data_IF_738901743419
#
_entry.id   IF_738901743419
#
_cell.length_a   1.000
_cell.length_b   1.000
_cell.length_c   1.000
_cell.angle_alpha   90.00
_cell.angle_beta   90.00
_cell.angle_gamma   90.00
#
_symmetry.space_group_name_H-M   'P 1'
#
loop_
_entity.id
_entity.type
_entity.pdbx_description
1 polymer ?
#
# COMPACT_ATOMS: atom_id res chain seq x y z
N UNK A 1 12.26 3.17 -12.85
CA UNK A 1 11.41 2.97 -11.98
C UNK A 1 10.20 2.58 -12.73
N UNK A 2 9.71 1.22 -12.24
CA UNK A 2 8.08 1.52 -12.93
C UNK A 2 7.07 1.59 -12.58
N UNK A 3 6.08 2.48 -12.58
CA UNK A 3 5.40 3.24 -12.05
C UNK A 3 4.60 3.21 -11.36
N UNK A 4 4.31 2.00 -11.27
CA UNK A 4 2.92 0.88 -10.07
C UNK A 4 4.08 1.62 -8.25
N UNK A 5 5.35 0.42 -9.02
CA UNK A 5 5.76 0.93 -7.39
C UNK A 5 6.28 2.12 -6.80
N UNK A 6 6.19 3.36 -7.63
CA UNK A 6 6.55 4.72 -7.48
C UNK A 6 4.96 5.29 -6.51
N UNK A 7 3.59 4.32 -7.43
CA UNK A 7 2.30 4.48 -6.80
C UNK A 7 2.19 4.23 -5.66
N UNK A 8 2.55 2.67 -5.03
CA UNK A 8 2.61 2.27 -3.54
C UNK A 8 3.47 2.96 -3.08
N UNK A 9 4.78 3.21 -3.02
CA UNK A 9 5.41 4.15 -2.19
C UNK A 9 4.87 5.20 -1.99
N UNK A 10 3.75 5.71 -2.98
CA UNK A 10 3.74 7.36 -2.17
C UNK A 10 2.33 6.99 -1.96
N UNK A 11 1.69 6.31 -2.03
CA UNK A 11 0.14 6.27 -1.18
C UNK A 11 0.30 5.77 -0.05
N UNK A 12 2.00 4.61 0.21
CA UNK A 12 1.78 4.50 1.66
C UNK A 12 2.32 5.41 2.13
N UNK A 13 2.91 6.46 1.83
CA UNK A 13 3.97 7.86 2.43
C UNK A 13 2.66 8.61 2.41
N UNK A 14 1.54 8.59 1.74
CA UNK A 14 0.81 10.04 1.90
C UNK A 14 -0.76 9.34 3.08
N UNK A 15 -0.73 8.19 3.47
CA UNK A 15 -1.62 7.51 4.30
C UNK A 15 -0.83 7.85 5.96
N UNK A 16 0.65 7.43 5.43
CA UNK A 16 1.66 7.79 6.77
C UNK A 16 1.12 9.38 7.22
N UNK A 17 1.37 10.04 6.49
CA UNK A 17 1.14 11.61 6.71
C UNK A 17 -0.01 12.03 7.56
N UNK A 18 -1.40 11.48 6.60
CA UNK A 18 -2.48 11.71 7.01
C UNK A 18 -3.03 11.29 8.40
N UNK A 19 -2.37 10.25 8.82
CA UNK A 19 -2.43 9.64 9.80
C UNK A 19 -1.38 10.39 11.00
N UNK A 20 -0.67 10.62 10.69
CA UNK A 20 0.26 11.55 11.91
C UNK A 20 -0.48 12.66 12.14
N UNK A 21 -1.16 13.43 11.22
CA UNK A 21 -2.08 14.71 11.19
C UNK A 21 -3.43 14.75 11.69
N UNK A 22 -3.98 13.47 11.69
CA UNK A 22 -4.98 13.60 12.64
C UNK A 22 -4.88 13.13 13.82
N UNK A 23 -3.68 11.76 14.68
CA UNK A 23 -3.30 12.53 15.90
C UNK A 23 -3.03 13.67 16.41
N UNK A 24 -2.54 14.10 15.75
CA UNK A 24 -1.78 15.73 16.38
C UNK A 24 -3.32 16.13 16.63
N UNK A 25 -4.45 16.07 15.74
CA UNK A 25 -5.80 16.49 15.68
C UNK A 25 -6.44 16.26 17.18
N UNK A 26 -6.18 14.87 17.09
CA UNK A 26 -6.77 14.45 18.34
C UNK A 26 -6.01 14.66 19.76
N UNK A 27 -4.52 15.35 19.37
CA UNK A 27 -3.91 15.58 20.63
C UNK A 27 -4.00 17.01 21.36
N UNK A 28 -4.05 17.73 19.66
CA UNK A 28 -4.76 18.90 20.59
C UNK A 28 -6.36 19.39 20.88
N UNK A 29 -7.10 18.23 20.57
CA UNK A 29 -8.44 18.38 20.85
C UNK A 29 -8.92 17.70 22.04
N UNK A 30 -10.44 17.74 22.61
CA UNK A 30 -10.32 16.54 23.17
C UNK A 30 -11.41 15.52 22.47
N UNK A 31 -10.58 13.99 22.88
CA UNK A 31 -10.90 12.79 22.09
C UNK A 31 -11.98 12.34 22.77
N UNK A 32 -12.44 12.93 24.15
CA UNK A 32 -13.86 13.12 24.44
C UNK A 32 -15.25 13.42 23.43
N UNK A 33 -15.19 14.01 22.60
CA UNK A 33 -16.08 15.23 21.86
C UNK A 33 -16.64 14.02 20.72
N UNK A 34 -17.08 14.65 19.77
CA UNK A 34 -18.32 13.96 18.81
C UNK A 34 -17.06 14.07 17.77
N UNK A 35 -16.29 15.11 17.62
CA UNK A 35 -15.00 15.21 16.33
C UNK A 35 -13.91 14.30 16.92
N UNK A 36 -13.74 14.14 18.55
CA UNK A 36 -12.98 13.12 18.75
C UNK A 36 -12.96 11.83 17.82
N UNK A 37 -14.62 11.04 18.01
CA UNK A 37 -14.78 9.86 17.35
C UNK A 37 -14.61 9.91 16.10
N UNK A 38 -14.91 11.33 15.64
CA UNK A 38 -15.01 11.00 14.17
C UNK A 38 -13.46 10.62 13.80
N UNK A 39 -12.40 11.34 14.30
CA UNK A 39 -11.10 11.46 14.27
C UNK A 39 -10.57 10.41 14.61
N UNK A 40 -10.76 9.35 15.38
CA UNK A 40 -10.76 8.27 15.33
C UNK A 40 -11.08 6.70 14.59
N UNK A 41 -11.94 7.13 13.89
CA UNK A 41 -12.82 6.75 12.87
C UNK A 41 -11.82 6.64 11.84
N UNK A 42 -11.72 8.15 11.48
CA UNK A 42 -10.59 8.62 10.74
C UNK A 42 -9.12 7.76 10.40
N UNK A 43 -8.88 7.55 11.61
CA UNK A 43 -7.49 6.85 11.54
C UNK A 43 -7.63 5.47 12.01
N UNK A 44 -8.38 4.61 11.85
CA UNK A 44 -9.13 3.64 11.70
C UNK A 44 -8.73 3.33 10.13
N UNK A 45 -9.42 3.91 9.85
CA UNK A 45 -9.94 3.59 7.81
C UNK A 45 -8.59 4.00 7.73
N UNK A 46 -7.46 4.71 7.55
CA UNK A 46 -6.33 5.00 7.23
C UNK A 46 -5.11 3.80 7.79
N UNK A 47 -5.30 3.25 8.83
CA UNK A 47 -4.45 1.93 9.14
C UNK A 47 -5.67 0.83 7.90
N UNK A 48 -6.52 1.07 8.06
CA UNK A 48 -7.15 -0.56 7.05
C UNK A 48 -6.33 -0.07 5.70
N UNK A 49 -6.65 0.90 5.21
CA UNK A 49 -6.21 1.26 3.67
C UNK A 49 -4.72 1.28 3.70
N UNK A 50 -4.05 1.58 4.57
CA UNK A 50 -2.46 1.19 4.74
C UNK A 50 -2.21 -0.02 4.28
N UNK A 51 -2.94 -1.03 5.16
CA UNK A 51 -2.77 -2.43 4.89
C UNK A 51 -3.11 -3.54 3.89
N UNK A 52 -4.18 -2.94 3.14
CA UNK A 52 -4.45 -3.10 1.93
C UNK A 52 -3.33 -2.47 1.00
N UNK A 53 -2.99 -0.90 1.32
CA UNK A 53 -1.61 -0.80 0.39
C UNK A 53 -0.05 -1.66 0.15
N UNK A 54 0.05 -2.16 1.12
CA UNK A 54 0.43 -3.19 1.49
C UNK A 54 0.49 -4.84 1.05
N UNK A 55 -0.90 -4.95 1.43
CA UNK A 55 -1.21 -6.77 0.54
C UNK A 55 -0.80 -6.44 -0.76
N UNK A 56 -1.27 -5.05 -1.54
CA UNK A 56 -1.03 -4.89 -2.61
C UNK A 56 0.19 -4.84 -3.01
N UNK A 57 1.61 -4.26 -2.52
CA UNK A 57 2.56 -4.20 -3.14
C UNK A 57 2.84 -5.52 -2.46
N UNK A 58 2.72 -6.77 -1.83
CA UNK A 58 3.22 -8.08 -1.76
C UNK A 58 3.06 -8.62 -3.25
N UNK A 59 1.81 -8.38 -3.70
CA UNK A 59 1.29 -9.24 -4.28
C UNK A 59 1.44 -8.96 -6.06
N UNK A 60 1.57 -7.55 -5.58
CA UNK A 60 2.37 -6.61 -7.24
C UNK A 60 3.96 -7.67 -7.19
N UNK A 61 4.81 -7.27 -5.96
CA UNK A 61 6.23 -7.73 -5.90
C UNK A 61 6.20 -9.28 -6.18
N UNK A 62 5.16 -10.13 -5.96
CA UNK A 62 4.93 -11.88 -6.07
C UNK A 62 4.48 -12.02 -7.97
N UNK A 63 3.78 -11.10 -8.25
CA UNK A 63 3.74 -10.85 -9.64
C UNK A 63 4.90 -10.73 -10.62
N UNK A 64 5.89 -9.66 -10.01
CA UNK A 64 6.98 -9.47 -10.71
C UNK A 64 8.04 -10.61 -10.91
N UNK A 65 8.36 -11.32 -9.97
CA UNK A 65 9.04 -12.65 -9.57
C UNK A 65 8.75 -13.24 -10.10
N UNK A 66 7.28 -14.49 -10.46
CA UNK A 66 6.38 -14.98 -11.06
C UNK A 66 6.75 -14.81 -12.75
N UNK A 67 6.68 -13.30 -13.41
CA UNK A 67 7.34 -13.08 -14.91
C UNK A 67 8.53 -13.90 -14.96
N UNK A 68 9.68 -13.44 -14.20
CA UNK A 68 10.87 -13.10 -13.97
C UNK A 68 11.27 -14.51 -14.02
N UNK A 69 10.48 -15.63 -13.73
CA UNK A 69 10.96 -17.21 -13.23
C UNK A 69 10.46 -18.12 -14.75
N UNK A 70 9.75 -17.62 -15.59
CA UNK A 70 9.18 -18.17 -16.88
C UNK A 70 10.37 -18.65 -17.89
N UNK A 71 11.19 -19.24 -18.23
CA UNK A 71 12.58 -19.72 -18.85
C UNK A 71 11.24 -19.11 -20.29
N UNK A 72 11.95 -18.68 -21.26
CA UNK A 72 11.69 -18.27 -22.77
C UNK A 72 11.66 -19.78 -23.39
N UNK A 73 10.34 -20.46 -23.56
CA UNK A 73 10.50 -21.73 -24.40
C UNK A 73 11.43 -21.98 -25.77
N UNK A 74 12.83 -22.60 -25.51
CA UNK A 74 13.86 -22.36 -26.53
C UNK A 74 13.13 -23.25 -27.64
N UNK A 75 12.96 -23.33 -28.94
CA UNK A 75 12.47 -24.12 -29.44
C UNK A 75 13.09 -24.90 -29.84
N UNK A 76 13.14 -26.74 -29.40
CA UNK A 76 14.26 -27.60 -29.82
C UNK A 76 13.83 -27.44 -31.52
N UNK A 77 14.84 -27.29 -32.32
CA UNK A 77 15.02 -27.41 -33.83
C UNK A 77 14.45 -29.04 -33.60
N UNK A 78 13.50 -29.31 -34.68
CA UNK A 78 13.96 -30.81 -35.54
C UNK A 78 14.97 -30.52 -36.75
N UNK A 79 15.22 -31.76 -35.72
CA UNK A 79 16.23 -32.66 -37.17
C UNK A 79 16.59 -33.93 -36.67
N UNK A 80 16.01 -34.88 -37.33
CA UNK A 80 15.67 -35.48 -38.92
C UNK A 80 16.50 -36.80 -38.96
#
# INVERSE_FOLDING_TARGET
>A
MEPENDFLENASMMIDYAKKEIKQFMDWTNRRTVYGATAESIASDLEELLNDVKRLKREYASRERAANKTPAFSPRQQQA
#
